data_IF_683186905694
#
_entry.id   IF_683186905694
#
_cell.length_a   1.000
_cell.length_b   1.000
_cell.length_c   1.000
_cell.angle_alpha   90.00
_cell.angle_beta   90.00
_cell.angle_gamma   90.00
#
_symmetry.space_group_name_H-M   'P 1'
#
loop_
_entity.id
_entity.type
_entity.pdbx_description
1 polymer ?
#
# COMPACT_ATOMS: atom_id res chain seq x y z
N UNK A 1 -6.64 6.63 22.93
CA UNK A 1 -5.07 6.01 23.43
C UNK A 1 -4.26 6.07 22.49
N UNK A 2 -2.79 5.78 22.72
CA UNK A 2 -1.56 6.25 22.01
C UNK A 2 -0.80 5.33 21.07
N UNK A 3 -1.34 6.16 19.99
CA UNK A 3 -0.38 4.95 18.96
C UNK A 3 0.77 4.66 18.79
N UNK A 4 1.77 3.76 18.72
CA UNK A 4 2.94 3.76 18.94
C UNK A 4 3.63 4.68 18.41
N UNK A 5 4.81 5.43 18.57
CA UNK A 5 5.86 6.16 17.74
C UNK A 5 6.05 5.35 17.21
N UNK A 6 6.50 6.39 15.63
CA UNK A 6 6.51 5.76 14.25
C UNK A 6 8.34 6.05 14.82
N UNK A 7 9.00 4.31 13.79
CA UNK A 7 10.28 3.64 13.70
C UNK A 7 10.68 5.52 13.16
N UNK A 8 12.39 5.67 13.78
CA UNK A 8 12.81 7.07 13.02
C UNK A 8 13.65 6.35 11.76
N UNK A 9 13.61 7.63 11.09
CA UNK A 9 14.55 7.89 9.87
C UNK A 9 13.93 7.00 9.07
N UNK A 10 13.03 7.33 8.76
CA UNK A 10 12.02 6.63 7.44
C UNK A 10 11.48 8.13 6.81
N UNK A 11 11.65 7.83 5.43
CA UNK A 11 11.19 8.63 4.57
C UNK A 11 10.82 7.78 3.30
N UNK A 12 10.07 8.93 2.36
CA UNK A 12 9.53 8.37 0.82
C UNK A 12 10.39 9.19 0.19
N UNK A 13 10.93 8.49 -1.06
CA UNK A 13 11.35 8.71 -2.23
C UNK A 13 10.61 8.27 -3.63
N UNK A 14 11.01 9.17 -4.68
CA UNK A 14 10.11 9.04 -5.98
C UNK A 14 11.00 7.80 -6.51
N UNK A 15 10.18 6.56 -7.19
CA UNK A 15 10.72 5.50 -7.66
C UNK A 15 10.92 6.13 -8.89
N UNK A 16 11.99 5.14 -9.95
CA UNK A 16 12.45 5.51 -11.11
C UNK A 16 12.42 4.82 -12.29
N UNK A 17 11.99 4.44 -13.23
CA UNK A 17 11.84 3.50 -14.50
C UNK A 17 13.10 2.19 -13.85
N UNK A 18 14.44 2.40 -13.82
CA UNK A 18 14.87 1.20 -13.61
C UNK A 18 14.79 0.61 -12.38
N UNK A 19 14.06 0.39 -10.99
CA UNK A 19 13.18 0.44 -9.95
C UNK A 19 12.76 -0.71 -9.77
N UNK A 20 11.83 -1.27 -11.49
CA UNK A 20 10.99 -2.28 -11.63
C UNK A 20 11.19 -3.23 -11.13
N UNK A 21 12.51 -4.12 -11.00
CA UNK A 21 12.78 -5.23 -10.88
C UNK A 21 13.06 -5.61 -8.94
N UNK A 22 13.20 -4.60 -8.48
CA UNK A 22 13.94 -4.40 -7.26
C UNK A 22 12.37 -4.20 -6.37
N UNK A 23 11.36 -3.82 -7.09
CA UNK A 23 9.72 -3.60 -6.56
C UNK A 23 9.19 -4.87 -6.58
N UNK A 24 9.08 -5.45 -8.01
CA UNK A 24 8.80 -6.51 -7.53
C UNK A 24 9.38 -7.93 -6.60
N UNK A 25 10.35 -7.92 -6.40
CA UNK A 25 10.72 -8.66 -5.45
C UNK A 25 10.60 -8.20 -4.50
N UNK A 26 10.01 -6.97 -4.00
CA UNK A 26 9.46 -6.79 -2.84
C UNK A 26 8.50 -6.70 -2.51
N UNK A 27 7.30 -7.14 -3.34
CA UNK A 27 6.42 -7.49 -4.03
C UNK A 27 5.61 -9.24 -3.29
N UNK A 28 6.75 -9.49 -4.22
CA UNK A 28 6.50 -11.35 -4.13
C UNK A 28 6.92 -11.61 -2.70
N UNK A 29 8.22 -11.03 -2.08
CA UNK A 29 8.40 -11.43 -0.80
C UNK A 29 7.18 -11.18 -0.12
N UNK A 30 6.61 -9.52 0.23
CA UNK A 30 5.32 -9.45 1.13
C UNK A 30 4.26 -10.41 1.13
N UNK A 31 4.12 -10.68 -0.52
CA UNK A 31 2.60 -11.25 -0.18
C UNK A 31 2.78 -12.49 -0.61
N UNK A 32 4.08 -13.33 -0.79
CA UNK A 32 4.12 -15.42 -0.69
C UNK A 32 3.11 -15.97 -0.08
N UNK A 33 3.42 -15.28 1.81
CA UNK A 33 2.51 -16.12 2.39
C UNK A 33 1.03 -16.12 1.85
N UNK A 34 0.47 -15.14 1.95
CA UNK A 34 -1.01 -14.63 1.86
C UNK A 34 -1.00 -15.37 0.64
N UNK A 35 -0.74 -15.06 -0.43
CA UNK A 35 -1.03 -15.62 -2.14
C UNK A 35 -0.82 -17.30 -1.53
N UNK A 36 0.41 -17.94 -1.18
CA UNK A 36 0.42 -19.11 -0.63
C UNK A 36 -0.89 -19.93 -0.13
N UNK A 37 -1.41 -19.03 0.68
CA UNK A 37 -2.43 -19.42 1.56
C UNK A 37 -3.80 -20.14 0.81
N UNK A 38 -3.96 -18.90 0.02
CA UNK A 38 -5.13 -19.03 -1.04
C UNK A 38 -5.01 -20.03 -2.23
N UNK A 39 -3.73 -20.13 -2.43
CA UNK A 39 -3.40 -20.96 -3.59
C UNK A 39 -3.13 -20.18 -4.95
N UNK A 40 -2.57 -18.99 -5.06
CA UNK A 40 -2.49 -18.37 -5.81
C UNK A 40 -1.25 -17.28 -5.94
N UNK A 41 0.04 -17.82 -5.25
CA UNK A 41 1.34 -17.59 -5.52
C UNK A 41 2.02 -17.80 -6.77
N UNK A 42 1.61 -16.95 -7.82
CA UNK A 42 2.46 -16.90 -9.00
C UNK A 42 3.44 -15.70 -9.91
N UNK A 43 4.70 -16.06 -9.07
CA UNK A 43 5.82 -15.02 -9.76
C UNK A 43 5.18 -14.31 -11.15
N UNK A 44 5.11 -15.28 -12.70
CA UNK A 44 4.68 -14.41 -13.42
C UNK A 44 3.41 -13.49 -13.73
N UNK A 45 2.61 -14.07 -12.86
CA UNK A 45 1.04 -13.04 -12.34
C UNK A 45 1.28 -11.55 -11.68
N UNK A 46 2.09 -12.35 -10.62
CA UNK A 46 2.67 -11.15 -10.14
C UNK A 46 3.25 -9.76 -10.94
N UNK A 47 4.26 -10.54 -11.63
CA UNK A 47 5.41 -9.47 -13.02
C UNK A 47 4.36 -8.81 -13.80
N UNK A 48 3.12 -9.60 -14.41
CA UNK A 48 2.25 -9.11 -15.38
C UNK A 48 1.82 -7.81 -14.65
N UNK A 49 0.74 -8.50 -13.41
CA UNK A 49 0.42 -7.16 -12.85
C UNK A 49 0.42 -6.07 -12.24
N UNK A 50 2.00 -6.18 -11.73
CA UNK A 50 2.46 -4.98 -11.62
C UNK A 50 3.33 -4.11 -12.92
N UNK A 51 3.75 -5.11 -14.38
CA UNK A 51 4.46 -4.37 -15.14
C UNK A 51 3.00 -3.46 -15.82
N UNK A 52 1.79 -4.21 -16.08
CA UNK A 52 0.97 -3.19 -16.25
C UNK A 52 0.52 -2.15 -16.14
N UNK A 53 0.71 -1.97 -14.94
CA UNK A 53 -0.03 -0.39 -14.35
C UNK A 53 1.29 0.33 -13.48
N UNK A 54 2.95 0.07 -14.60
CA UNK A 54 3.91 0.20 -13.41
C UNK A 54 4.02 1.80 -13.72
N UNK A 55 3.95 2.99 -12.78
CA UNK A 55 4.16 4.22 -13.01
C UNK A 55 4.65 5.07 -12.29
N UNK A 56 6.18 5.04 -12.87
CA UNK A 56 7.19 5.86 -11.64
C UNK A 56 6.81 6.63 -11.36
N UNK A 57 5.73 7.75 -11.84
CA UNK A 57 5.56 9.08 -11.27
C UNK A 57 4.89 9.07 -9.95
N UNK A 58 3.76 7.72 -10.09
CA UNK A 58 3.34 7.74 -8.57
C UNK A 58 3.25 6.56 -8.06
N UNK A 59 5.04 6.12 -8.03
CA UNK A 59 4.98 5.05 -6.83
C UNK A 59 6.70 5.67 -6.04
N UNK A 60 6.30 5.55 -4.85
CA UNK A 60 7.24 5.94 -4.14
C UNK A 60 7.75 4.90 -3.37
N UNK A 61 9.51 4.74 -3.11
CA UNK A 61 10.22 3.98 -2.21
C UNK A 61 9.73 4.51 -0.84
N UNK A 62 10.06 3.39 0.10
CA UNK A 62 9.90 3.55 1.45
C UNK A 62 11.10 3.34 1.85
N UNK A 63 11.97 4.31 2.79
CA UNK A 63 13.29 4.27 3.05
C UNK A 63 13.02 4.37 4.12
N UNK A 64 13.88 3.16 4.88
CA UNK A 64 14.28 3.47 6.62
C UNK A 64 15.99 3.24 6.80
N UNK A 65 16.23 4.73 6.94
CA UNK A 65 17.78 4.83 7.35
C UNK A 65 18.06 4.71 5.91
N UNK A 66 17.61 5.28 4.87
CA UNK A 66 18.63 4.79 3.24
C UNK A 66 18.13 3.70 2.99
N UNK A 67 17.77 2.71 3.16
CA UNK A 67 17.39 1.52 3.15
C UNK A 67 15.90 1.17 2.40
N UNK A 68 16.21 0.49 1.61
CA UNK A 68 14.49 0.26 0.60
C UNK A 68 13.73 -1.06 1.40
N UNK A 69 12.54 -0.72 2.23
CA UNK A 69 11.87 -1.84 2.82
C UNK A 69 10.34 -1.78 2.64
N UNK A 70 10.27 -1.45 1.66
CA UNK A 70 8.53 -1.48 0.78
C UNK A 70 8.41 -0.51 -0.48
N UNK A 71 7.35 -0.28 -0.76
CA UNK A 71 7.03 0.89 -1.89
C UNK A 71 5.45 0.76 -1.71
N UNK A 72 5.28 2.17 -1.97
CA UNK A 72 3.44 2.68 -2.24
C UNK A 72 3.37 3.16 -3.43
N UNK A 73 2.16 2.69 -4.27
CA UNK A 73 1.41 3.33 -5.41
C UNK A 73 0.38 4.30 -5.01
N UNK A 74 -0.04 5.36 -5.48
CA UNK A 74 -1.28 6.07 -5.34
C UNK A 74 -1.04 6.36 -6.66
N UNK A 75 -2.37 6.44 -7.26
CA UNK A 75 -2.72 6.59 -8.29
C UNK A 75 -4.15 7.72 -8.43
N UNK A 76 -3.68 8.81 -8.96
CA UNK A 76 -5.08 9.64 -9.02
C UNK A 76 -5.97 8.91 -10.38
N UNK A 77 -7.52 8.73 -9.53
CA UNK A 77 -8.55 8.72 -10.55
C UNK A 77 -9.43 10.01 -11.15
N UNK A 78 -10.16 9.54 -11.69
CA UNK A 78 -11.35 10.56 -12.03
C UNK A 78 -12.13 10.93 -10.43
N UNK A 79 -12.66 9.55 -9.78
CA UNK A 79 -13.33 10.08 -8.84
C UNK A 79 -12.70 9.64 -7.52
N UNK A 80 -11.47 9.37 -7.52
CA UNK A 80 -10.64 8.60 -5.87
C UNK A 80 -9.18 8.60 -6.68
N UNK A 81 -8.56 8.25 -5.41
CA UNK A 81 -7.31 8.16 -5.27
C UNK A 81 -7.32 6.14 -5.27
N UNK A 82 -6.43 5.48 -6.22
CA UNK A 82 -6.16 4.15 -5.76
C UNK A 82 -5.11 4.10 -5.05
N UNK A 83 -4.75 3.12 -4.12
CA UNK A 83 -3.68 2.84 -3.23
C UNK A 83 -3.75 1.05 -4.09
N UNK A 84 -2.83 1.84 -5.30
CA UNK A 84 -2.50 0.18 -6.39
C UNK A 84 -1.99 -1.31 -5.35
N UNK A 85 -0.79 -0.09 -4.58
CA UNK A 85 0.30 -1.34 -4.06
C UNK A 85 0.94 -0.39 -2.87
N UNK A 86 0.84 -1.09 -1.70
CA UNK A 86 1.82 -0.79 -0.48
C UNK A 86 2.22 -2.13 0.22
N UNK A 87 3.65 -2.29 0.06
CA UNK A 87 4.15 -3.74 0.20
C UNK A 87 5.53 -2.81 1.16
N UNK A 88 5.60 -3.92 2.31
CA UNK A 88 6.64 -3.58 3.12
C UNK A 88 7.09 -5.20 3.46
N UNK A 89 8.75 -5.29 2.96
CA UNK A 89 9.32 -6.15 2.92
C UNK A 89 9.11 -6.72 4.48
N UNK A 90 9.02 -8.38 4.38
CA UNK A 90 8.59 -9.15 5.36
C UNK A 90 9.88 -8.97 6.63
N UNK A 91 10.85 -8.64 6.38
CA UNK A 91 11.93 -8.05 7.38
C UNK A 91 11.58 -7.14 8.69
N UNK A 92 10.94 -6.25 7.80
CA UNK A 92 10.41 -4.59 8.25
C UNK A 92 9.18 -4.25 8.64
N UNK A 93 8.52 -5.89 8.30
CA UNK A 93 7.03 -5.87 9.15
C UNK A 93 6.77 -5.45 10.62
N UNK A 94 5.76 -5.40 11.15
CA UNK A 94 5.46 -5.24 12.17
C UNK A 94 5.72 -4.32 12.74
N UNK A 95 6.43 -2.93 12.65
CA UNK A 95 7.78 -2.05 13.39
C UNK A 95 6.54 -0.72 13.12
N UNK A 96 5.58 -0.80 12.53
CA UNK A 96 4.75 0.53 12.70
C UNK A 96 5.06 1.62 11.06
N UNK A 97 5.47 0.75 10.07
CA UNK A 97 6.30 1.60 9.04
C UNK A 97 5.02 1.83 8.46
N UNK A 98 4.20 0.57 8.01
CA UNK A 98 3.16 0.53 7.39
C UNK A 98 1.85 1.66 7.59
N UNK A 99 1.79 1.86 8.77
CA UNK A 99 1.05 2.47 9.60
C UNK A 99 1.60 4.17 9.36
N UNK A 100 2.70 4.22 9.57
CA UNK A 100 3.40 5.69 8.79
C UNK A 100 3.03 6.37 7.56
N UNK A 101 3.75 4.97 6.53
CA UNK A 101 3.63 5.47 5.37
C UNK A 101 1.81 5.66 4.79
N UNK A 102 0.98 4.70 5.55
CA UNK A 102 -0.70 5.13 5.10
C UNK A 102 -1.22 6.96 5.65
N UNK A 103 -0.12 7.28 7.02
CA UNK A 103 -0.59 8.37 7.14
C UNK A 103 -0.16 9.66 6.60
N UNK A 104 0.83 9.14 6.13
CA UNK A 104 0.83 10.17 5.12
C UNK A 104 0.11 10.17 4.11
N UNK A 105 0.07 8.85 3.71
CA UNK A 105 -1.38 9.00 2.09
C UNK A 105 -2.41 9.53 2.25
N UNK A 106 -2.59 9.22 3.96
CA UNK A 106 -3.95 9.43 4.52
C UNK A 106 -4.27 11.28 4.16
N UNK A 107 -3.26 12.08 5.01
CA UNK A 107 -2.81 13.41 5.12
C UNK A 107 -3.44 14.08 3.66
N UNK A 108 -1.76 13.76 2.61
CA UNK A 108 -2.20 14.29 1.46
C UNK A 108 -3.83 14.32 0.64
N UNK A 109 -4.36 13.03 0.97
CA UNK A 109 -5.67 13.12 0.73
C UNK A 109 -6.96 13.46 1.14
N UNK A 110 -6.58 13.96 2.51
CA UNK A 110 -7.29 14.60 2.72
C UNK A 110 -7.19 16.67 2.69
N UNK A 111 -6.22 16.36 2.87
CA UNK A 111 -5.95 18.01 2.29
C UNK A 111 -6.09 18.29 0.95
N UNK A 112 -6.08 17.31 -0.50
CA UNK A 112 -6.54 17.71 -1.10
C UNK A 112 -8.31 17.06 -1.46
N UNK A 113 -8.87 16.63 -0.60
CA UNK A 113 -10.41 16.18 -0.01
C UNK A 113 -10.57 15.35 -0.97
N UNK A 114 -9.69 13.92 -0.82
CA UNK A 114 -9.88 12.78 -2.15
C UNK A 114 -10.30 11.61 -1.24
N UNK A 115 -11.30 10.78 -1.72
CA UNK A 115 -11.63 9.58 -1.52
C UNK A 115 -10.60 8.90 -1.83
N UNK A 116 -9.85 7.49 -0.78
CA UNK A 116 -9.16 6.78 -1.36
C UNK A 116 -10.09 5.44 -1.26
N UNK A 117 -9.03 4.49 -2.30
CA UNK A 117 -9.49 3.26 -2.30
C UNK A 117 -8.88 2.36 -2.28
N UNK A 118 -8.87 1.14 -1.87
CA UNK A 118 -7.53 0.43 -2.03
C UNK A 118 -8.43 -1.06 -1.73
N UNK A 119 -7.80 -2.02 -2.70
CA UNK A 119 -8.29 -3.92 -2.56
C UNK A 119 -6.81 -4.74 -1.97
N UNK A 120 -7.68 -5.54 -0.98
CA UNK A 120 -6.89 -6.14 -0.43
C UNK A 120 -7.41 -7.63 -0.66
N UNK A 121 -6.06 -9.00 -0.60
CA UNK A 121 -6.49 -10.10 -0.84
C UNK A 121 -7.37 -10.71 0.38
N UNK A 122 -8.45 -11.37 0.34
CA UNK A 122 -8.80 -11.86 1.25
C UNK A 122 -8.22 -12.87 2.45
N UNK A 123 -8.63 -12.61 3.59
CA UNK A 123 -8.08 -13.44 4.68
C UNK A 123 -6.53 -12.95 4.67
N UNK A 124 -6.22 -11.87 4.56
CA UNK A 124 -4.52 -11.70 4.41
C UNK A 124 -4.42 -10.27 6.05
N UNK A 125 -3.67 -9.92 6.19
CA UNK A 125 -3.74 -9.12 7.36
C UNK A 125 -3.76 -7.31 7.05
N UNK A 126 -3.93 -7.59 5.38
CA UNK A 126 -4.04 -5.95 5.09
C UNK A 126 -5.40 -5.44 5.24
N UNK A 127 -6.64 -6.21 5.56
CA UNK A 127 -7.51 -6.11 5.59
C UNK A 127 -8.08 -5.33 6.99
N UNK A 128 -7.44 -6.18 8.29
CA UNK A 128 -7.37 -5.52 9.43
C UNK A 128 -6.90 -4.41 9.31
N UNK A 129 -5.81 -3.91 9.27
CA UNK A 129 -4.54 -2.67 8.64
C UNK A 129 -5.63 -1.54 7.83
N UNK A 130 -6.10 -1.86 6.73
CA UNK A 130 -6.87 -0.80 6.11
C UNK A 130 -8.17 -0.50 7.44
N UNK A 131 -9.03 -1.90 7.79
CA UNK A 131 -9.90 -1.01 8.50
C UNK A 131 -9.74 0.01 9.96
N UNK A 132 -8.46 -0.69 10.60
CA UNK A 132 -7.93 0.20 11.82
C UNK A 132 -7.66 1.93 11.43
N UNK A 133 -7.41 2.17 10.23
CA UNK A 133 -7.03 3.05 9.52
C UNK A 133 -8.40 3.52 8.85
N UNK A 134 -9.91 3.21 8.98
CA UNK A 134 -10.65 3.92 8.82
C UNK A 134 -11.03 3.98 7.62
N UNK A 135 -10.85 3.04 7.00
CA UNK A 135 -11.26 2.20 5.23
C UNK A 135 -12.46 1.33 5.84
N UNK A 136 -13.44 1.61 5.12
CA UNK A 136 -14.65 0.55 5.02
C UNK A 136 -14.97 -0.18 4.03
N UNK A 137 -15.14 -1.87 3.77
CA UNK A 137 -15.51 -2.30 3.22
C UNK A 137 -17.10 -1.82 2.33
N UNK A 138 -16.61 -1.53 0.96
CA UNK A 138 -17.67 -1.84 -0.06
C UNK A 138 -18.38 -2.99 -0.76
N UNK A 139 -17.47 -3.66 -1.37
CA UNK A 139 -17.57 -5.23 -2.16
C UNK A 139 -17.24 -5.80 -2.25
N UNK A 140 -17.27 -7.17 -2.13
CA UNK A 140 -16.61 -8.28 -1.74
C UNK A 140 -16.55 -9.11 -3.72
N UNK A 141 -15.31 -9.67 -4.16
CA UNK A 141 -15.24 -9.96 -5.08
C UNK A 141 -14.66 -11.74 -5.19
N UNK A 142 -14.11 -12.40 -6.12
CA UNK A 142 -13.64 -13.75 -5.48
C UNK A 142 -12.78 -14.28 -4.42
N UNK A 143 -12.08 -13.42 -4.91
CA UNK A 143 -10.29 -13.49 -3.88
C UNK A 143 -10.33 -11.97 -3.28
N UNK A 144 -10.87 -11.14 -3.51
CA UNK A 144 -10.28 -9.50 -3.09
C UNK A 144 -11.75 -8.96 -2.50
N UNK A 145 -11.07 -8.10 -1.46
CA UNK A 145 -12.13 -7.24 -0.82
C UNK A 145 -11.89 -6.10 -1.20
N UNK A 146 -12.83 -4.84 -1.15
CA UNK A 146 -12.51 -3.61 -2.34
C UNK A 146 -13.17 -2.83 -0.74
N UNK A 147 -11.92 -1.48 -0.55
CA UNK A 147 -12.26 -0.56 0.24
C UNK A 147 -12.57 1.10 0.27
N UNK A 148 -12.88 1.63 0.84
CA UNK A 148 -13.19 2.66 0.74
C UNK A 148 -13.01 3.93 1.69
N UNK A 149 -12.47 4.89 1.77
CA UNK A 149 -12.08 5.55 2.46
C UNK A 149 -12.35 7.14 2.30
N UNK A 150 -13.40 7.81 3.00
CA UNK A 150 -13.92 9.53 2.26
C UNK A 150 -12.60 10.38 2.83
N UNK A 151 -12.64 11.61 2.23
CA UNK A 151 -11.97 12.88 2.77
C UNK A 151 -12.35 13.16 4.24
N UNK A 152 -11.17 13.71 4.86
CA UNK A 152 -11.57 14.20 5.95
C UNK A 152 -11.10 15.60 5.94
N UNK A 153 -11.87 16.56 5.96
CA UNK A 153 -11.26 17.89 5.79
C UNK A 153 -11.45 18.14 6.90
N UNK A 154 -10.51 19.66 7.04
CA UNK A 154 -10.47 20.53 8.19
C UNK A 154 -11.64 20.39 8.92
N UNK A 155 -11.87 20.65 9.51
CA UNK A 155 -13.49 20.20 10.70
C UNK A 155 -13.61 21.82 10.62
N UNK A 156 -14.90 22.08 9.76
CA UNK A 156 -15.26 23.41 9.30
C UNK A 156 -16.24 23.79 10.60
#
# INVERSE_FOLDING_TARGET
MTRPAAPSGLSLAPAGEDDFDALLSLRLAAMRESLERVGRFDPQRARERLSRGYLPAYTRHILRQGELVGFVVVVPREHDWLIDHLYIHPSAQGEGIGSWVLDQVLAEADAGRHVLSVTALKHSAANRFYLRHGFVLQAEGEWDLYYLRSARGAKS
#
